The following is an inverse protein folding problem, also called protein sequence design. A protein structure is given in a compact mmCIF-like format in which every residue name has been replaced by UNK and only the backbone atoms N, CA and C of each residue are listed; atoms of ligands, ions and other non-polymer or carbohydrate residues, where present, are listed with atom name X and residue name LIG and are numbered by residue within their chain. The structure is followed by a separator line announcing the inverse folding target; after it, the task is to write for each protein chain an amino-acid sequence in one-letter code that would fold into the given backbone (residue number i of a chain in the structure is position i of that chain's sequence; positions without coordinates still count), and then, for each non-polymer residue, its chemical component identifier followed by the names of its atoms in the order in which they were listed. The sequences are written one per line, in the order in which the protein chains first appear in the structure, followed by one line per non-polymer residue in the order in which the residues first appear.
data_IF_228132363743
#
_entry.id   IF_228132363743
#
_cell.length_a   1.000
_cell.length_b   1.000
_cell.length_c   1.000
_cell.angle_alpha   90.00
_cell.angle_beta   90.00
_cell.angle_gamma   90.00
#
_symmetry.space_group_name_H-M   'P 1'
#
loop_
_entity.id
_entity.type
_entity.pdbx_description
1 polymer ?
#
# COMPACT_ATOMS: atom_id res chain seq x y z
N UNK A 1 84.89 -25.51 47.08
CA UNK A 1 84.24 -25.67 46.14
C UNK A 1 83.18 -25.05 45.84
N UNK A 2 82.28 -24.09 44.58
CA UNK A 2 81.60 -22.83 44.56
C UNK A 2 80.44 -22.87 44.46
N UNK A 3 79.85 -22.70 45.21
CA UNK A 3 78.69 -22.02 45.01
C UNK A 3 78.12 -20.81 44.87
N UNK A 4 77.61 -21.08 43.85
CA UNK A 4 76.90 -19.18 42.56
C UNK A 4 76.19 -19.27 43.51
N UNK A 5 75.62 -17.93 43.28
CA UNK A 5 74.80 -16.90 43.87
C UNK A 5 74.16 -16.91 42.43
N UNK A 6 72.30 -17.23 42.75
CA UNK A 6 71.69 -17.01 41.83
C UNK A 6 70.99 -16.06 42.17
N UNK A 7 70.79 -14.71 40.95
CA UNK A 7 70.67 -13.25 41.65
C UNK A 7 69.15 -13.42 40.77
N UNK A 8 67.68 -13.96 41.27
CA UNK A 8 66.33 -13.64 40.46
C UNK A 8 65.89 -12.36 40.13
N UNK A 9 66.20 -11.43 38.83
CA UNK A 9 65.73 -10.80 38.09
C UNK A 9 64.03 -10.82 38.48
N UNK A 10 62.88 -10.20 38.87
CA UNK A 10 62.03 -10.02 38.50
C UNK A 10 61.73 -9.44 38.09
N UNK A 11 61.10 -9.60 36.12
CA UNK A 11 60.32 -9.09 35.26
C UNK A 11 58.72 -8.97 35.91
N UNK A 12 59.16 -7.45 36.14
CA UNK A 12 57.58 -7.07 35.89
C UNK A 12 56.68 -6.80 34.80
N UNK A 13 56.25 -8.05 34.69
CA UNK A 13 55.01 -7.69 33.36
C UNK A 13 53.72 -7.12 33.14
N UNK A 14 54.15 -5.73 32.97
CA UNK A 14 53.22 -4.74 32.48
C UNK A 14 52.21 -4.98 31.75
N UNK A 15 51.21 -5.63 32.91
CA UNK A 15 50.00 -5.70 31.72
C UNK A 15 49.04 -4.78 31.00
N UNK A 16 49.24 -4.53 29.73
CA UNK A 16 48.79 -3.91 28.77
C UNK A 16 47.02 -3.83 29.08
N UNK A 17 46.39 -3.53 29.85
CA UNK A 17 45.47 -2.89 29.60
C UNK A 17 44.56 -2.87 28.15
N UNK A 18 44.29 -3.25 27.24
CA UNK A 18 43.62 -3.09 26.60
C UNK A 18 42.48 -2.50 27.28
N UNK A 19 41.88 -1.05 27.12
CA UNK A 19 40.65 -0.82 27.06
C UNK A 19 39.74 -1.20 26.07
N UNK A 20 39.14 -2.42 26.09
CA UNK A 20 37.84 -2.77 26.01
C UNK A 20 36.70 -0.99 26.54
N UNK A 21 37.08 -0.58 25.50
CA UNK A 21 36.58 1.18 25.31
C UNK A 21 34.56 0.28 25.49
N UNK A 22 34.22 0.41 26.57
CA UNK A 22 32.99 -0.29 26.76
C UNK A 22 31.95 1.17 26.97
N UNK A 23 32.12 1.97 26.03
CA UNK A 23 31.44 3.31 25.64
C UNK A 23 30.09 2.93 24.85
N UNK A 24 29.12 2.88 25.42
CA UNK A 24 27.80 3.03 24.46
C UNK A 24 27.91 4.09 23.26
N UNK A 25 28.13 3.77 22.36
CA UNK A 25 27.90 4.78 20.98
C UNK A 25 26.40 4.89 20.78
N UNK A 26 25.84 6.04 20.15
CA UNK A 26 24.43 6.09 19.69
C UNK A 26 24.41 5.40 18.04
N UNK A 27 22.88 5.13 18.03
CA UNK A 27 22.83 4.61 16.53
C UNK A 27 23.14 5.65 15.51
N UNK A 28 24.30 5.50 14.13
CA UNK A 28 24.26 5.95 13.30
C UNK A 28 23.01 6.88 12.86
N UNK A 29 23.50 8.06 11.93
CA UNK A 29 22.55 8.61 11.33
C UNK A 29 21.98 7.75 10.22
N UNK A 30 20.24 8.55 10.52
CA UNK A 30 19.46 7.74 9.46
C UNK A 30 19.01 8.85 8.21
N UNK A 31 18.23 8.50 7.26
CA UNK A 31 17.05 9.46 6.37
C UNK A 31 16.24 9.06 6.26
N UNK A 32 15.52 10.19 5.90
CA UNK A 32 13.66 10.45 6.03
C UNK A 32 13.41 10.47 4.71
N UNK A 33 12.02 9.84 4.34
CA UNK A 33 11.33 10.49 3.00
C UNK A 33 10.08 10.51 3.36
N UNK A 34 9.48 11.40 3.03
CA UNK A 34 7.42 11.33 3.40
C UNK A 34 7.33 11.03 1.99
N UNK A 35 6.12 10.30 2.09
CA UNK A 35 5.36 9.53 0.96
C UNK A 35 3.46 9.75 1.56
N UNK A 36 2.59 9.20 0.26
CA UNK A 36 1.50 9.34 0.98
C UNK A 36 0.92 10.62 1.41
N UNK A 37 1.32 11.47 1.21
CA UNK A 37 0.71 12.59 1.30
C UNK A 37 -0.40 13.30 0.55
N UNK A 38 -1.29 13.28 1.85
CA UNK A 38 -3.05 13.72 1.15
C UNK A 38 -3.13 14.88 2.33
N UNK A 39 -4.44 15.26 1.91
CA UNK A 39 -5.02 16.14 3.01
C UNK A 39 -4.87 15.61 4.70
N UNK A 40 -5.15 14.34 4.90
CA UNK A 40 -5.96 13.59 5.89
C UNK A 40 -4.70 12.46 6.98
N UNK A 41 -3.50 12.14 5.13
CA UNK A 41 -2.89 11.01 5.46
C UNK A 41 -1.79 11.26 5.20
N UNK A 42 -0.37 11.42 5.73
CA UNK A 42 1.16 11.32 5.50
C UNK A 42 2.06 9.89 5.58
N UNK A 43 3.08 9.19 4.90
CA UNK A 43 3.44 8.41 5.16
C UNK A 43 5.15 8.52 5.82
N UNK A 44 5.81 8.21 6.55
CA UNK A 44 7.02 8.86 7.12
C UNK A 44 7.78 7.75 6.90
N UNK A 45 8.94 7.34 5.99
CA UNK A 45 9.75 6.10 5.82
C UNK A 45 11.38 6.47 6.14
N UNK A 46 11.87 5.51 7.03
CA UNK A 46 13.29 6.13 7.04
C UNK A 46 14.63 5.01 7.01
N UNK A 47 15.15 5.02 7.00
CA UNK A 47 16.72 4.13 6.38
C UNK A 47 16.93 3.27 7.93
N UNK A 48 16.70 2.43 7.48
CA UNK A 48 17.33 1.91 9.06
C UNK A 48 18.57 2.13 9.68
N UNK A 49 18.45 2.81 11.08
CA UNK A 49 20.24 2.99 11.83
C UNK A 49 20.45 1.87 12.29
N UNK A 50 21.97 1.93 12.25
CA UNK A 50 22.73 0.96 12.74
C UNK A 50 23.47 1.06 13.93
N UNK A 51 23.38 0.16 15.12
CA UNK A 51 24.21 0.51 16.43
C UNK A 51 25.51 0.76 16.17
N UNK A 52 26.25 1.38 16.59
CA UNK A 52 28.00 0.79 16.30
C UNK A 52 28.61 -0.41 17.09
N UNK A 53 27.65 -0.52 17.99
CA UNK A 53 28.10 -1.51 19.19
C UNK A 53 27.18 -2.88 19.18
N UNK A 54 26.50 -2.71 18.06
CA UNK A 54 25.46 -3.76 17.38
C UNK A 54 23.94 -4.22 18.48
N UNK A 55 24.09 -3.05 19.27
CA UNK A 55 22.67 -2.96 19.88
C UNK A 55 21.39 -2.82 19.07
N UNK A 56 20.21 -3.80 19.28
CA UNK A 56 19.06 -3.19 18.74
C UNK A 56 18.22 -2.04 19.18
N UNK A 57 18.06 -1.48 17.84
CA UNK A 57 17.37 -0.10 17.48
C UNK A 57 15.84 -0.13 17.75
N UNK A 58 15.18 0.51 18.30
CA UNK A 58 14.36 0.76 18.15
C UNK A 58 14.01 2.58 18.22
N UNK A 59 12.80 2.99 17.19
CA UNK A 59 12.18 4.39 17.09
C UNK A 59 11.21 4.91 17.85
N UNK A 60 11.17 6.24 17.71
CA UNK A 60 9.76 7.02 18.19
C UNK A 60 9.78 8.29 17.68
N UNK A 61 8.48 8.97 17.61
CA UNK A 61 8.38 10.11 16.62
C UNK A 61 7.62 10.91 17.77
N UNK A 62 8.12 12.38 17.87
CA UNK A 62 7.66 13.23 18.47
C UNK A 62 7.33 14.19 17.68
N UNK A 63 6.11 15.80 17.95
CA UNK A 63 6.13 16.19 16.83
C UNK A 63 4.45 17.34 17.37
N UNK A 64 3.94 17.96 16.88
CA UNK A 64 2.80 18.66 16.89
C UNK A 64 1.55 17.70 16.90
N UNK A 65 1.43 17.77 18.46
CA UNK A 65 0.61 16.80 19.03
C UNK A 65 0.81 14.81 18.76
N UNK A 66 1.88 14.83 18.11
CA UNK A 66 2.28 13.68 17.79
C UNK A 66 3.35 13.11 18.84
N UNK A 67 3.06 11.74 19.49
CA UNK A 67 3.57 10.74 20.56
C UNK A 67 3.89 9.67 20.35
N UNK A 68 4.81 9.21 19.68
CA UNK A 68 4.83 7.57 19.35
C UNK A 68 5.59 7.15 19.59
N UNK A 69 5.42 5.74 20.48
CA UNK A 69 6.97 4.93 21.02
C UNK A 69 7.28 3.15 20.57
N UNK A 70 8.25 2.86 20.30
CA UNK A 70 8.23 1.84 20.55
C UNK A 70 8.40 1.43 19.00
N UNK A 71 8.67 1.56 17.96
CA UNK A 71 8.53 1.68 16.61
C UNK A 71 9.55 0.65 16.15
N UNK A 72 9.16 -0.78 15.72
CA UNK A 72 10.29 -1.59 15.36
C UNK A 72 10.57 -1.09 13.55
N UNK A 73 9.38 -0.95 13.03
CA UNK A 73 9.58 -0.48 11.85
C UNK A 73 10.30 0.45 11.17
N UNK A 74 10.46 0.84 10.26
CA UNK A 74 11.40 1.94 9.11
C UNK A 74 10.38 3.13 8.72
N UNK A 75 8.87 2.75 9.23
CA UNK A 75 7.75 3.43 8.67
C UNK A 75 6.80 3.84 9.39
N UNK A 76 6.07 4.99 9.08
CA UNK A 76 4.90 5.02 10.46
C UNK A 76 3.89 5.93 9.09
N UNK A 77 2.55 5.45 9.16
CA UNK A 77 1.68 6.40 8.41
C UNK A 77 0.67 7.08 9.30
N UNK A 78 0.77 8.46 9.14
CA UNK A 78 -0.52 9.36 10.17
C UNK A 78 -1.16 9.19 9.44
N UNK A 79 -2.85 9.36 10.68
CA UNK A 79 -3.98 9.40 9.70
C UNK A 79 -4.84 10.72 10.70
N UNK A 80 -5.24 10.92 9.74
CA UNK A 80 -6.83 11.96 10.55
C UNK A 80 -5.77 13.05 11.18
N UNK A 81 -5.10 13.48 9.87
CA UNK A 81 -4.55 14.66 9.60
C UNK A 81 -5.64 16.21 9.14
N UNK A 82 -5.05 17.46 9.98
CA UNK A 82 -5.78 18.38 8.78
C UNK A 82 -4.71 18.97 7.83
N UNK A 83 -6.15 18.93 6.81
CA UNK A 83 -5.49 20.01 5.63
C UNK A 83 -4.69 21.16 6.19
N UNK A 84 -3.67 20.96 4.69
CA UNK A 84 -2.97 22.49 4.71
C UNK A 84 -2.14 23.00 5.60
N UNK A 85 -2.13 21.75 6.52
CA UNK A 85 -1.33 21.94 7.89
C UNK A 85 0.14 21.37 7.81
N UNK A 86 1.32 22.65 8.10
CA UNK A 86 2.53 21.73 8.49
C UNK A 86 2.46 21.08 9.58
N UNK A 87 2.94 19.51 10.10
CA UNK A 87 3.43 19.38 11.07
C UNK A 87 4.59 19.07 11.22
N UNK A 88 5.39 19.44 12.14
CA UNK A 88 7.20 19.38 12.70
C UNK A 88 7.19 17.95 13.24
N UNK A 89 8.10 17.26 13.10
CA UNK A 89 8.43 15.96 13.77
C UNK A 89 9.91 15.71 13.83
N UNK A 90 10.34 14.75 15.35
CA UNK A 90 11.35 14.40 15.52
C UNK A 90 11.68 13.21 15.57
N UNK A 91 12.20 12.23 15.21
CA UNK A 91 12.42 10.56 14.76
C UNK A 91 13.39 10.52 15.98
N UNK A 92 13.57 9.88 16.89
CA UNK A 92 14.57 9.37 17.17
C UNK A 92 14.65 7.31 17.28
N UNK A 93 15.92 7.68 16.51
CA UNK A 93 16.26 5.92 17.07
C UNK A 93 17.20 6.01 18.16
N UNK A 94 16.73 4.60 19.13
CA UNK A 94 17.40 4.24 20.44
C UNK A 94 17.94 3.12 21.19
N UNK A 95 19.09 2.90 21.29
CA UNK A 95 19.88 1.38 21.22
C UNK A 95 19.26 0.75 22.07
N UNK A 96 18.24 0.96 23.28
CA UNK A 96 17.89 0.89 24.62
C UNK A 96 18.77 0.63 25.40
N UNK A 97 20.25 0.96 25.41
CA UNK A 97 21.27 1.80 26.32
C UNK A 97 21.76 2.67 26.93
N UNK A 98 20.66 3.81 26.38
CA UNK A 98 20.57 5.10 26.69
C UNK A 98 21.47 6.17 25.49
N UNK A 99 21.94 5.31 24.46
CA UNK A 99 22.57 6.14 23.48
C UNK A 99 20.71 6.66 22.37
N UNK A 100 21.21 7.79 21.74
CA UNK A 100 20.21 8.11 20.97
C UNK A 100 20.36 9.14 19.71
N UNK A 101 19.96 8.95 18.72
CA UNK A 101 20.27 9.84 17.22
C UNK A 101 18.49 10.34 16.92
N UNK A 102 18.56 11.63 16.81
CA UNK A 102 17.61 12.37 16.46
C UNK A 102 17.82 12.71 14.88
N UNK A 103 16.90 12.76 14.37
CA UNK A 103 16.52 13.47 13.39
C UNK A 103 15.60 14.40 13.09
N UNK A 104 15.15 15.87 12.73
CA UNK A 104 14.18 16.65 12.67
C UNK A 104 13.73 16.43 11.20
N UNK A 105 12.75 16.85 11.10
CA UNK A 105 11.81 16.49 9.63
C UNK A 105 10.49 17.54 9.76
N UNK A 106 10.08 17.95 8.67
CA UNK A 106 8.62 18.57 8.65
C UNK A 106 7.61 18.01 7.12
N UNK A 107 6.26 18.05 7.42
CA UNK A 107 5.69 17.84 5.82
C UNK A 107 4.49 18.79 6.37
N UNK A 108 3.88 18.96 4.92
CA UNK A 108 3.05 19.83 4.60
C UNK A 108 1.57 18.90 3.83
N UNK A 109 0.57 18.74 4.52
CA UNK A 109 -0.74 18.05 3.96
C UNK A 109 -1.08 18.74 3.30
N UNK A 110 -1.81 18.17 2.25
CA UNK A 110 -2.45 18.93 1.06
C UNK A 110 -3.60 19.58 1.02
N UNK A 111 -3.87 20.68 0.61
CA UNK A 111 -5.34 21.12 0.72
C UNK A 111 -7.12 20.25 0.31
N UNK A 112 -7.89 20.51 0.93
CA UNK A 112 -8.80 19.29 0.94
C UNK A 112 -9.45 20.04 -0.64
N UNK A 113 -9.44 18.65 -1.41
CA UNK A 113 -10.37 18.54 -3.03
C UNK A 113 -11.82 19.31 -2.70
N UNK A 114 -11.74 20.08 -3.95
CA UNK A 114 -13.26 21.01 -4.04
C UNK A 114 -13.73 20.25 -5.02
N UNK A 115 -15.20 20.16 -5.11
CA UNK A 115 -16.20 19.71 -5.57
C UNK A 115 -16.91 20.88 -6.45
N UNK A 116 -16.80 21.35 -7.50
CA UNK A 116 -17.36 22.32 -8.58
C UNK A 116 -18.35 21.19 -9.83
N UNK A 117 -18.51 20.24 -9.45
CA UNK A 117 -19.07 18.85 -10.57
C UNK A 117 -20.26 18.72 -10.15
N UNK A 118 -21.41 18.90 -10.62
CA UNK A 118 -22.41 18.24 -10.72
C UNK A 118 -22.56 16.86 -11.63
N UNK A 119 -23.06 16.13 -10.88
CA UNK A 119 -22.67 14.63 -10.98
C UNK A 119 -24.13 14.22 -11.79
N UNK A 120 -24.16 13.75 -13.03
CA UNK A 120 -25.38 12.81 -14.01
C UNK A 120 -25.31 11.58 -13.53
N UNK A 121 -25.59 11.24 -12.13
CA UNK A 121 -25.61 9.52 -11.59
C UNK A 121 -26.68 9.02 -13.19
N UNK A 122 -26.15 7.62 -13.42
CA UNK A 122 -26.72 6.98 -14.36
C UNK A 122 -27.81 6.12 -13.10
N UNK A 123 -28.95 6.10 -14.48
CA UNK A 123 -29.97 5.87 -13.32
C UNK A 123 -30.00 4.42 -12.98
N UNK A 124 -29.47 3.54 -13.43
CA UNK A 124 -28.89 2.14 -12.78
C UNK A 124 -28.47 1.98 -11.52
N UNK A 125 -28.07 3.51 -11.35
CA UNK A 125 -26.67 3.32 -9.87
C UNK A 125 -27.34 4.23 -9.40
N UNK A 126 -27.92 5.29 -9.54
CA UNK A 126 -29.23 6.39 -8.19
C UNK A 126 -29.55 5.49 -7.25
N UNK A 127 -30.32 4.73 -7.21
CA UNK A 127 -30.63 3.92 -5.47
C UNK A 127 -29.98 2.98 -5.29
N UNK A 128 -28.41 2.93 -5.94
CA UNK A 128 -27.52 2.04 -5.32
C UNK A 128 -26.65 3.30 -4.48
N UNK A 129 -26.13 4.60 -4.84
CA UNK A 129 -25.86 5.48 -4.18
C UNK A 129 -26.39 6.75 -3.37
N UNK A 130 -27.70 6.43 -3.46
CA UNK A 130 -29.01 7.61 -3.06
C UNK A 130 -28.59 8.00 -1.60
N UNK A 131 -27.47 7.44 -0.47
CA UNK A 131 -27.41 7.56 0.44
C UNK A 131 -25.52 8.39 0.49
N UNK A 132 -25.26 8.73 -0.68
CA UNK A 132 -24.20 9.70 -1.01
C UNK A 132 -24.40 10.88 -1.17
N UNK A 133 -24.11 11.79 -0.39
CA UNK A 133 -24.03 13.29 -0.73
C UNK A 133 -22.85 13.60 -1.78
N UNK A 134 -22.41 13.60 -3.00
CA UNK A 134 -21.67 13.76 -3.75
C UNK A 134 -21.39 14.84 -4.20
N UNK A 135 -21.67 15.99 -3.79
CA UNK A 135 -21.43 18.10 -3.26
C UNK A 135 -20.29 17.83 -2.19
N UNK A 136 -19.84 16.57 -1.50
CA UNK A 136 -18.90 16.09 -0.37
C UNK A 136 -17.81 16.11 -1.67
N UNK A 137 -16.84 15.97 -0.74
CA UNK A 137 -14.98 15.92 -1.05
C UNK A 137 -13.77 15.52 -0.13
N UNK A 138 -12.82 14.88 -0.04
CA UNK A 138 -11.63 14.89 0.51
C UNK A 138 -12.76 13.84 1.58
N UNK A 139 -12.01 14.06 2.88
CA UNK A 139 -12.37 13.06 3.67
C UNK A 139 -14.40 12.82 3.88
N UNK A 140 -14.85 13.55 3.80
CA UNK A 140 -16.31 13.71 3.54
C UNK A 140 -16.65 12.44 2.97
N UNK A 141 -16.29 12.62 1.57
CA UNK A 141 -17.18 12.02 0.43
C UNK A 141 -16.46 10.33 0.57
N UNK A 142 -14.76 10.41 1.33
CA UNK A 142 -14.50 9.15 1.53
C UNK A 142 -15.59 8.41 2.72
N UNK A 143 -15.36 9.01 3.45
CA UNK A 143 -16.16 8.54 4.80
C UNK A 143 -18.04 7.73 4.59
N UNK A 144 -18.33 7.99 3.58
CA UNK A 144 -19.71 8.40 2.88
C UNK A 144 -19.37 7.21 1.68
N UNK A 145 -18.60 7.44 1.17
CA UNK A 145 -18.76 5.83 0.22
C UNK A 145 -18.22 4.69 1.08
N UNK A 146 -17.19 5.05 2.14
CA UNK A 146 -17.01 3.37 2.87
C UNK A 146 -17.94 3.09 3.59
N UNK A 147 -18.56 4.31 3.79
CA UNK A 147 -20.09 3.53 5.03
C UNK A 147 -21.02 2.53 4.19
N UNK A 148 -21.41 3.09 3.00
CA UNK A 148 -21.75 2.53 2.01
C UNK A 148 -22.09 0.96 1.39
N UNK A 149 -19.96 1.40 0.99
CA UNK A 149 -19.54 -0.27 0.57
C UNK A 149 -19.55 -1.18 1.77
N UNK A 150 -18.79 -0.69 2.64
CA UNK A 150 -19.37 -1.76 4.14
C UNK A 150 -20.89 -2.28 3.80
N UNK A 151 -21.71 -1.45 4.40
CA UNK A 151 -23.30 -1.69 4.74
C UNK A 151 -23.61 -2.83 3.39
N UNK A 152 -23.40 -2.48 2.09
CA UNK A 152 -23.85 -3.31 0.59
C UNK A 152 -23.16 -4.76 0.71
N UNK A 153 -22.10 -4.54 1.53
CA UNK A 153 -20.90 -5.94 1.33
C UNK A 153 -21.91 -7.51 2.24
N UNK A 154 -22.55 -7.37 2.08
CA UNK A 154 -23.47 -8.91 2.10
C UNK A 154 -23.87 -9.68 0.60
N UNK A 155 -24.02 -10.83 0.24
CA UNK A 155 -23.22 -12.04 1.42
C UNK A 155 -21.52 -11.82 1.55
N UNK A 156 -21.24 -11.86 2.69
CA UNK A 156 -19.42 -11.81 2.75
C UNK A 156 -19.29 -13.62 2.28
N UNK A 157 -18.30 -13.44 0.78
CA UNK A 157 -18.13 -14.45 0.32
C UNK A 157 -16.67 -15.01 0.77
N UNK A 158 -16.63 -16.42 1.01
CA UNK A 158 -14.91 -17.63 1.17
C UNK A 158 -14.66 -17.20 -0.04
N UNK A 159 -13.24 -17.87 -0.23
CA UNK A 159 -12.25 -17.90 -0.82
C UNK A 159 -12.75 -19.20 -1.93
N UNK A 160 -12.96 -19.36 -1.91
CA UNK A 160 -13.48 -21.08 -2.40
C UNK A 160 -14.73 -20.88 -3.65
N UNK A 161 -15.76 -20.03 -2.68
CA UNK A 161 -16.93 -19.52 -3.37
C UNK A 161 -16.59 -18.62 -4.78
N UNK A 162 -15.14 -18.33 -5.33
CA UNK A 162 -14.54 -17.36 -6.39
C UNK A 162 -15.06 -18.20 -8.18
N UNK A 163 -15.29 -19.52 -7.70
CA UNK A 163 -15.32 -20.11 -8.93
C UNK A 163 -17.05 -20.02 -9.65
N UNK A 164 -17.72 -19.75 -8.53
CA UNK A 164 -19.05 -19.42 -9.22
C UNK A 164 -19.27 -17.95 -9.48
N UNK A 165 -18.31 -16.95 -9.61
CA UNK A 165 -18.54 -15.46 -10.09
C UNK A 165 -17.37 -15.02 -10.81
N UNK A 166 -16.15 -15.41 -10.49
CA UNK A 166 -15.24 -14.68 -11.57
C UNK A 166 -14.83 -15.46 -12.95
N UNK A 167 -15.80 -16.87 -13.53
CA UNK A 167 -15.66 -17.07 -14.81
C UNK A 167 -16.66 -15.75 -16.01
N UNK A 168 -17.66 -15.19 -14.56
CA UNK A 168 -18.35 -14.62 -14.95
C UNK A 168 -18.18 -13.00 -15.36
N UNK A 169 -17.28 -12.63 -14.30
CA UNK A 169 -16.80 -11.33 -14.09
C UNK A 169 -15.67 -11.07 -14.95
N UNK A 170 -14.34 -11.47 -15.31
CA UNK A 170 -13.76 -12.03 -16.01
C UNK A 170 -13.83 -12.67 -17.44
N UNK A 171 -15.39 -12.47 -18.04
CA UNK A 171 -15.70 -13.53 -19.15
C UNK A 171 -15.37 -12.20 -20.27
N UNK A 172 -14.49 -12.83 -21.26
CA UNK A 172 -14.29 -12.13 -22.74
C UNK A 172 -15.19 -11.84 -23.19
N UNK A 173 -15.30 -10.56 -24.05
CA UNK A 173 -16.31 -10.18 -24.78
C UNK A 173 -16.61 -10.90 -26.27
N UNK A 174 -15.38 -11.57 -26.80
CA UNK A 174 -15.02 -12.41 -27.95
C UNK A 174 -15.50 -13.80 -27.39
N UNK A 175 -15.49 -14.32 -26.48
CA UNK A 175 -15.91 -15.86 -26.39
C UNK A 175 -16.34 -15.98 -24.46
N UNK A 176 -17.99 -16.01 -24.92
CA UNK A 176 -18.73 -16.14 -23.60
C UNK A 176 -18.26 -17.30 -22.95
N UNK A 177 -17.48 -18.32 -23.31
CA UNK A 177 -16.73 -19.53 -22.45
C UNK A 177 -15.34 -19.50 -22.06
N UNK A 178 -15.09 -18.46 -22.15
CA UNK A 178 -13.24 -17.65 -21.48
C UNK A 178 -13.26 -16.51 -21.01
N UNK A 179 -12.20 -16.60 -20.21
CA UNK A 179 -12.02 -15.40 -18.97
C UNK A 179 -11.00 -14.62 -19.97
N UNK A 180 -10.62 -13.15 -19.49
CA UNK A 180 -9.74 -12.50 -20.06
C UNK A 180 -8.68 -12.68 -18.76
N UNK A 181 -7.41 -12.95 -19.08
CA UNK A 181 -6.46 -13.25 -18.00
C UNK A 181 -5.81 -11.29 -17.72
N UNK A 182 -5.57 -11.45 -16.56
CA UNK A 182 -4.65 -10.18 -15.80
C UNK A 182 -3.58 -9.96 -16.31
N UNK A 183 -2.71 -9.26 -16.27
CA UNK A 183 -1.44 -9.02 -16.94
C UNK A 183 -1.03 -9.27 -18.64
N UNK A 184 -2.10 -10.15 -18.88
CA UNK A 184 -1.87 -10.80 -20.46
C UNK A 184 -2.62 -10.42 -21.19
N UNK A 185 -3.69 -10.21 -21.36
CA UNK A 185 -4.95 -10.12 -21.91
C UNK A 185 -5.45 -11.35 -22.73
N UNK A 186 -4.57 -12.62 -22.57
CA UNK A 186 -5.26 -13.70 -23.14
C UNK A 186 -6.35 -13.87 -22.94
N UNK A 187 -7.13 -14.37 -23.85
CA UNK A 187 -8.51 -15.36 -23.79
C UNK A 187 -8.41 -16.81 -23.61
N UNK A 188 -8.44 -17.13 -22.24
CA UNK A 188 -8.45 -18.70 -22.00
C UNK A 188 -9.78 -19.49 -21.54
N UNK A 189 -9.46 -20.33 -21.21
CA UNK A 189 -10.28 -20.87 -20.70
C UNK A 189 -10.10 -20.64 -18.96
N UNK A 190 -11.32 -20.83 -18.18
CA UNK A 190 -10.66 -20.61 -16.52
C UNK A 190 -10.54 -22.13 -15.96
N UNK A 191 -10.57 -22.96 -16.26
CA UNK A 191 -10.64 -24.98 -16.43
C UNK A 191 -9.14 -24.94 -16.48
N UNK A 192 -8.06 -24.29 -17.50
CA UNK A 192 -6.77 -24.55 -18.04
C UNK A 192 -5.67 -24.60 -16.62
N UNK A 193 -5.52 -25.55 -17.15
CA UNK A 193 -4.05 -26.18 -15.89
C UNK A 193 -3.20 -25.42 -15.33
N UNK A 194 -2.78 -23.96 -16.05
CA UNK A 194 -1.89 -22.96 -16.07
C UNK A 194 -2.66 -21.64 -15.84
N UNK A 195 -4.01 -21.53 -15.86
CA UNK A 195 -4.54 -20.95 -15.20
C UNK A 195 -4.58 -20.50 -13.78
N UNK A 196 -4.44 -19.75 -12.45
CA UNK A 196 -5.20 -19.30 -11.48
C UNK A 196 -5.38 -18.29 -10.79
N UNK A 197 -5.67 -17.94 -9.41
CA UNK A 197 -6.62 -16.87 -9.07
C UNK A 197 -5.50 -15.94 -8.94
N UNK A 198 -5.22 -14.98 -8.90
CA UNK A 198 -4.53 -13.69 -8.41
C UNK A 198 -5.24 -12.90 -7.39
N UNK A 199 -4.19 -12.62 -6.57
CA UNK A 199 -4.65 -11.63 -5.53
C UNK A 199 -4.20 -10.77 -5.45
N UNK A 200 -4.85 -9.50 -6.56
CA UNK A 200 -3.86 -8.13 -7.11
C UNK A 200 -3.27 -7.53 -5.53
N UNK A 201 -4.41 -7.50 -4.88
CA UNK A 201 -3.71 -6.95 -3.30
C UNK A 201 -2.82 -8.18 -2.77
N UNK A 202 -1.43 -8.28 -2.69
CA UNK A 202 -0.76 -9.35 -2.20
C UNK A 202 -1.62 -10.32 -1.07
N UNK A 203 -2.24 -11.29 -0.76
CA UNK A 203 -2.44 -12.04 -0.02
C UNK A 203 -1.50 -12.16 1.59
N UNK A 204 -0.72 -12.31 1.07
CA UNK A 204 0.59 -12.08 2.31
C UNK A 204 0.46 -10.82 3.12
N UNK A 205 -0.24 -9.82 2.72
CA UNK A 205 -0.16 -7.92 3.30
C UNK A 205 -1.65 -7.72 3.36
N UNK A 206 -2.33 -9.07 3.23
CA UNK A 206 -4.40 -8.93 3.82
C UNK A 206 -4.31 -8.97 5.41
N UNK A 207 -4.72 -7.72 6.00
CA UNK A 207 -4.80 -8.24 7.35
C UNK A 207 -5.99 -8.53 8.12
N UNK A 208 -7.15 -8.92 6.98
CA UNK A 208 -8.56 -9.19 7.29
C UNK A 208 -9.47 -9.80 7.02
N UNK A 209 -10.75 -9.41 6.40
CA UNK A 209 -11.26 -10.40 5.32
C UNK A 209 -11.36 -10.43 3.97
N UNK A 210 -10.97 -9.46 3.71
CA UNK A 210 -10.71 -9.16 2.25
C UNK A 210 -10.17 -10.18 1.12
N UNK A 211 -9.55 -11.05 1.57
CA UNK A 211 -9.07 -11.97 1.09
C UNK A 211 -10.38 -13.13 0.27
N UNK A 212 -11.22 -13.41 0.40
CA UNK A 212 -12.68 -13.88 -0.53
C UNK A 212 -13.61 -12.78 -1.62
N UNK A 213 -12.83 -11.38 -1.32
CA UNK A 213 -13.77 -10.26 -1.68
C UNK A 213 -13.57 -10.32 -3.30
N UNK A 214 -14.35 -10.52 -3.73
CA UNK A 214 -14.04 -10.33 -5.72
C UNK A 214 -13.79 -9.10 -6.78
N UNK A 215 -13.85 -8.22 -5.83
CA UNK A 215 -13.37 -6.95 -6.31
C UNK A 215 -11.85 -7.09 -6.68
N UNK A 216 -11.01 -7.59 -6.25
CA UNK A 216 -9.45 -7.67 -6.11
C UNK A 216 -8.67 -9.32 -6.59
N UNK A 217 -10.02 -10.20 -7.00
CA UNK A 217 -9.30 -11.45 -7.36
C UNK A 217 -9.61 -11.78 -9.05
N UNK A 218 -8.35 -11.88 -9.39
CA UNK A 218 -8.58 -12.08 -11.25
C UNK A 218 -7.77 -13.32 -11.69
N UNK A 219 -8.63 -14.01 -12.94
CA UNK A 219 -7.96 -14.81 -13.24
C UNK A 219 -6.73 -14.35 -13.95
N UNK A 220 -5.73 -15.33 -13.82
CA UNK A 220 -3.83 -14.76 -14.17
C UNK A 220 -4.07 -16.05 -14.72
N UNK A 221 -2.60 -16.26 -15.92
CA UNK A 221 -1.35 -16.82 -16.17
C UNK A 221 -0.85 -17.56 -14.80
N UNK A 222 -0.38 -18.88 -14.46
CA UNK A 222 -0.07 -19.13 -13.48
C UNK A 222 1.33 -18.72 -13.19
N UNK A 223 2.27 -18.65 -14.43
CA UNK A 223 3.62 -18.48 -14.37
C UNK A 223 3.69 -16.64 -14.56
N UNK A 224 3.05 -15.99 -14.52
CA UNK A 224 2.92 -14.68 -14.68
C UNK A 224 2.52 -14.09 -13.32
N UNK A 225 1.37 -14.97 -12.65
CA UNK A 225 1.10 -14.97 -11.69
C UNK A 225 2.31 -14.81 -10.31
N UNK A 226 2.86 -16.13 -10.73
CA UNK A 226 4.42 -16.77 -10.11
C UNK A 226 5.25 -15.33 -9.78
N UNK A 227 5.53 -14.75 -11.08
CA UNK A 227 6.37 -13.59 -11.31
C UNK A 227 6.29 -12.86 -10.97
N UNK A 228 4.98 -12.28 -10.49
CA UNK A 228 4.41 -11.19 -10.14
C UNK A 228 4.18 -10.99 -8.20
N UNK A 229 4.37 -12.45 -7.96
CA UNK A 229 4.60 -12.79 -6.15
C UNK A 229 3.94 -11.70 -5.43
N UNK A 230 4.59 -10.91 -4.45
CA UNK A 230 3.83 -10.09 -3.96
C UNK A 230 4.91 -8.84 -3.14
N UNK A 231 5.07 -8.81 -5.01
CA UNK A 231 5.81 -7.21 -5.36
C UNK A 231 5.20 -5.95 -5.26
N UNK A 232 5.58 -5.08 -4.49
CA UNK A 232 4.94 -3.54 -4.90
C UNK A 232 5.07 -3.37 -6.28
N UNK A 233 3.91 -2.91 -6.44
CA UNK A 233 3.56 -1.95 -7.86
C UNK A 233 4.96 -0.88 -7.87
N UNK A 234 5.17 -0.39 -9.16
CA UNK A 234 5.86 0.02 -9.38
C UNK A 234 5.60 1.07 -10.69
N UNK A 235 5.87 2.19 -11.14
CA UNK A 235 5.82 2.60 -12.52
C UNK A 235 6.70 2.38 -13.82
N UNK A 236 6.40 2.04 -14.52
CA UNK A 236 6.62 1.31 -16.02
C UNK A 236 5.78 1.89 -16.94
N UNK A 237 6.24 1.06 -18.15
CA UNK A 237 5.49 0.83 -19.50
C UNK A 237 5.95 -0.12 -20.00
N UNK A 238 4.57 -0.47 -21.41
CA UNK A 238 4.61 -1.88 -21.92
C UNK A 238 3.71 -2.47 -21.45
N UNK A 239 4.16 -3.92 -21.74
CA UNK A 239 3.98 -5.27 -21.02
C UNK A 239 4.10 -5.61 -19.47
N UNK A 240 3.76 -6.25 -19.11
CA UNK A 240 3.67 -6.31 -17.40
C UNK A 240 5.14 -7.03 -17.48
N UNK A 241 5.45 -6.76 -16.34
CA UNK A 241 6.99 -7.27 -16.11
C UNK A 241 7.95 -6.71 -14.44
N UNK A 242 8.40 -7.58 -14.03
CA UNK A 242 9.54 -7.31 -12.89
C UNK A 242 10.51 -6.00 -13.33
N UNK A 243 9.93 -4.99 -12.53
CA UNK A 243 10.84 -4.16 -12.49
C UNK A 243 12.31 -3.97 -11.56
N UNK A 244 13.28 -4.12 -11.62
CA UNK A 244 14.81 -3.91 -11.09
C UNK A 244 14.63 -5.47 -10.10
N UNK A 245 13.70 -6.27 -10.36
CA UNK A 245 14.06 -7.56 -9.77
C UNK A 245 13.10 -7.34 -8.09
N UNK A 246 12.51 -6.14 -7.95
CA UNK A 246 11.81 -5.92 -6.64
C UNK A 246 10.47 -5.55 -6.62
N UNK A 247 9.98 -5.00 -7.64
CA UNK A 247 8.61 -4.25 -8.42
C UNK A 247 7.80 -4.55 -9.39
N UNK A 248 7.09 -5.01 -9.45
CA UNK A 248 6.05 -5.27 -10.74
C UNK A 248 5.18 -4.37 -11.27
N UNK A 249 5.29 -4.24 -12.39
CA UNK A 249 4.45 -3.36 -13.52
C UNK A 249 3.39 -4.16 -14.19
N UNK A 250 1.97 -3.77 -14.06
CA UNK A 250 1.17 -4.77 -14.10
C UNK A 250 1.07 -4.34 -16.20
N UNK A 251 1.63 -3.97 -16.33
CA UNK A 251 1.79 -3.54 -18.19
C UNK A 251 0.41 -2.47 -18.05
N UNK A 252 0.55 -1.13 -19.29
CA UNK A 252 -0.07 -0.16 -19.83
C UNK A 252 -1.60 -0.52 -20.10
N UNK A 253 -2.05 -1.53 -20.19
CA UNK A 253 -3.64 -1.97 -20.10
C UNK A 253 -4.09 -2.63 -18.87
N UNK A 254 -3.27 -2.35 -18.01
CA UNK A 254 -3.90 -3.28 -16.57
C UNK A 254 -3.67 -2.17 -15.18
N UNK A 255 -3.04 -0.96 -15.23
CA UNK A 255 -2.41 -0.16 -14.57
C UNK A 255 -3.30 0.44 -13.60
N UNK A 256 -4.79 1.21 -14.66
CA UNK A 256 -5.98 1.60 -14.42
C UNK A 256 -6.38 0.53 -13.26
N UNK A 257 -6.97 -0.70 -13.89
CA UNK A 257 -7.56 -1.69 -13.36
C UNK A 257 -6.93 -2.14 -11.62
N UNK A 258 -6.10 -2.06 -11.61
CA UNK A 258 -4.92 -2.37 -10.50
C UNK A 258 -5.41 -1.47 -9.53
N UNK A 259 -5.21 -0.37 -9.83
CA UNK A 259 -5.25 0.72 -9.10
C UNK A 259 -6.51 0.99 -8.44
N UNK A 260 -7.67 0.94 -9.31
CA UNK A 260 -8.85 0.56 -8.62
C UNK A 260 -9.35 -0.33 -8.07
N UNK A 261 -8.78 -0.92 -7.45
CA UNK A 261 -8.76 -2.09 -7.37
C UNK A 261 -7.87 -1.72 -5.90
N UNK A 262 -7.15 -1.95 -6.09
CA UNK A 262 -6.29 -1.54 -4.31
C UNK A 262 -6.91 -0.50 -3.71
N UNK A 263 -7.20 0.98 -4.58
CA UNK A 263 -8.23 1.71 -3.96
C UNK A 263 -9.40 1.14 -3.15
N UNK A 264 -9.71 0.51 -3.80
CA UNK A 264 -10.83 0.00 -3.50
C UNK A 264 -10.98 -0.79 -2.11
N UNK A 265 -9.63 -1.72 -1.93
CA UNK A 265 -9.42 -2.30 -0.80
C UNK A 265 -9.14 -1.44 0.49
N UNK A 266 -8.71 -0.27 0.21
CA UNK A 266 -8.32 0.87 1.21
C UNK A 266 -10.03 1.55 1.43
N UNK A 267 -10.77 1.46 0.66
CA UNK A 267 -11.93 1.88 1.02
C UNK A 267 -12.73 1.58 1.72
N UNK A 268 -12.92 0.25 1.46
CA UNK A 268 -13.75 -0.97 1.97
C UNK A 268 -13.24 -1.40 3.46
N UNK A 269 -11.89 -1.80 3.44
CA UNK A 269 -11.42 -2.12 4.71
C UNK A 269 -10.24 -1.81 5.36
N UNK A 270 -9.51 -0.25 5.03
CA UNK A 270 -8.59 0.19 5.34
C UNK A 270 -7.11 -0.11 5.47
N UNK A 271 -6.77 -0.82 4.26
CA UNK A 271 -5.94 -1.72 3.71
C UNK A 271 -4.94 -0.90 3.14
N UNK A 272 -3.46 -0.99 3.69
CA UNK A 272 -2.51 -0.11 3.55
C UNK A 272 -2.60 0.55 1.93
N UNK A 273 -1.92 1.79 1.68
CA UNK A 273 -1.29 2.34 -0.08
C UNK A 273 -0.36 2.80 0.58
N UNK A 274 0.85 2.30 1.19
CA UNK A 274 2.41 2.19 1.64
C UNK A 274 3.43 1.84 0.15
N UNK A 275 4.39 2.12 0.43
CA UNK A 275 5.55 1.50 -0.64
C UNK A 275 5.22 0.09 -0.20
N UNK A 276 4.79 -0.64 0.41
CA UNK A 276 4.95 -2.00 0.51
C UNK A 276 3.95 -2.48 -0.63
N UNK A 277 2.66 -1.61 -0.53
CA UNK A 277 1.74 -2.23 -1.91
C UNK A 277 2.44 -1.42 -3.15
N UNK A 278 2.37 -0.20 -2.94
CA UNK A 278 2.62 0.64 -4.17
C UNK A 278 4.18 1.42 -4.24
N UNK A 279 5.12 1.49 -5.08
CA UNK A 279 6.19 2.06 -4.39
C UNK A 279 6.81 3.41 -4.18
N UNK A 280 5.62 4.65 -4.95
CA UNK A 280 5.16 5.75 -5.03
C UNK A 280 3.50 6.00 -4.16
N UNK A 281 3.30 5.05 -3.69
CA UNK A 281 2.71 4.82 -2.20
C UNK A 281 0.56 5.35 -3.14
N UNK A 282 -0.07 5.95 -2.81
CA UNK A 282 -1.32 6.38 -3.53
C UNK A 282 -1.30 7.36 -4.51
N UNK A 283 -0.21 7.69 -4.41
CA UNK A 283 0.33 9.15 -6.14
C UNK A 283 0.54 7.98 -7.23
N UNK A 284 0.75 6.76 -7.19
CA UNK A 284 1.10 5.96 -8.28
C UNK A 284 -0.25 5.68 -8.83
N UNK A 285 -1.39 5.18 -8.02
CA UNK A 285 -2.31 4.27 -7.71
C UNK A 285 -3.31 5.78 -8.57
N UNK A 286 -3.16 6.95 -8.08
CA UNK A 286 -4.13 8.09 -8.15
C UNK A 286 -3.73 8.55 -10.17
N UNK A 287 -2.18 8.57 -10.45
CA UNK A 287 -1.45 8.45 -11.33
C UNK A 287 -2.49 7.33 -12.53
N UNK A 288 -2.69 6.12 -12.07
CA UNK A 288 -2.95 5.14 -13.15
C UNK A 288 -4.18 5.20 -13.21
N UNK A 289 -5.15 5.36 -12.14
CA UNK A 289 -6.34 5.49 -12.51
C UNK A 289 -6.76 6.51 -13.40
N UNK A 290 -6.23 7.59 -13.19
CA UNK A 290 -6.52 8.69 -14.23
C UNK A 290 -6.15 8.42 -15.68
N UNK A 291 -4.80 7.96 -15.69
CA UNK A 291 -4.71 7.42 -17.17
C UNK A 291 -4.64 6.22 -17.75
N UNK A 292 -5.68 5.50 -17.28
CA UNK A 292 -6.03 4.46 -17.80
C UNK A 292 -7.28 4.23 -17.74
N UNK A 293 -8.06 4.40 -18.55
CA UNK A 293 -10.02 4.33 -18.71
C UNK A 293 -10.35 3.39 -17.76
N UNK A 294 -11.52 3.40 -17.35
CA UNK A 294 -12.74 2.26 -16.90
C UNK A 294 -12.82 1.12 -18.49
N UNK A 295 -12.32 0.14 -18.07
CA UNK A 295 -12.40 -0.61 -19.47
C UNK A 295 -13.65 -1.24 -19.41
N UNK A 296 -14.42 -1.55 -20.31
CA UNK A 296 -15.63 -2.64 -20.35
C UNK A 296 -15.46 -4.15 -19.82
N UNK A 297 -14.63 -4.82 -19.36
CA UNK A 297 -14.62 -5.48 -18.52
C UNK A 297 -14.85 -5.52 -17.25
N UNK A 298 -13.79 -4.01 -16.56
CA UNK A 298 -14.04 -3.78 -15.14
C UNK A 298 -15.80 -3.21 -15.12
N UNK A 299 -16.24 -2.93 -16.10
CA UNK A 299 -17.57 -2.81 -15.94
C UNK A 299 -18.45 -3.67 -15.88
N UNK A 300 -18.64 -4.62 -16.54
CA UNK A 300 -18.45 -6.35 -16.02
C UNK A 300 -18.58 -6.69 -15.34
N UNK A 301 -17.45 -6.62 -14.73
CA UNK A 301 -17.22 -7.20 -13.44
C UNK A 301 -17.47 -6.64 -12.49
N UNK A 302 -17.94 -5.18 -12.36
CA UNK A 302 -18.22 -4.21 -11.20
C UNK A 302 -19.90 -4.97 -10.90
N UNK A 303 -20.44 -5.27 -11.77
CA UNK A 303 -22.16 -5.50 -12.50
C UNK A 303 -22.25 -7.07 -11.66
N UNK A 304 -21.31 -7.64 -12.45
CA UNK A 304 -21.51 -9.19 -11.97
C UNK A 304 -21.21 -9.80 -10.37
N UNK A 305 -20.17 -8.60 -10.03
CA UNK A 305 -19.81 -8.74 -8.03
C UNK A 305 -20.56 -8.15 -7.31
N UNK A 306 -21.41 -6.97 -7.82
CA UNK A 306 -22.31 -6.73 -6.89
C UNK A 306 -23.31 -7.67 -6.70
N UNK A 307 -24.33 -8.45 -8.03
CA UNK A 307 -24.81 -9.77 -7.79
C UNK A 307 -24.21 -10.59 -7.32
N UNK A 308 -23.03 -10.63 -6.81
CA UNK A 308 -22.99 -12.01 -5.66
C UNK A 308 -22.38 -11.90 -4.32
N UNK A 309 -21.54 -10.40 -4.12
CA UNK A 309 -21.35 -9.92 -2.75
C UNK A 309 -22.12 -8.22 -2.72
N UNK A 310 -23.05 -8.07 -3.08
CA UNK A 310 -23.96 -7.07 -2.68
C UNK A 310 -23.35 -5.66 -3.33
N UNK A 311 -22.01 -5.38 -3.27
CA UNK A 311 -21.13 -4.28 -2.97
C UNK A 311 -20.59 -4.02 -4.52
N UNK A 312 -20.36 -2.48 -4.88
CA UNK A 312 -19.48 -1.95 -5.96
C UNK A 312 -18.47 -1.18 -5.58
N UNK A 313 -17.43 -1.41 -6.18
CA UNK A 313 -16.43 -0.56 -6.40
C UNK A 313 -16.58 1.13 -7.25
N UNK A 314 -16.59 1.77 -6.06
CA UNK A 314 -17.34 3.13 -6.46
C UNK A 314 -16.22 3.44 -7.82
N UNK A 315 -14.75 3.30 -7.67
CA UNK A 315 -13.74 3.96 -8.40
C UNK A 315 -13.48 3.28 -9.77
N UNK A 316 -14.28 1.81 -10.49
CA UNK A 316 -15.28 1.44 -11.73
C UNK A 316 -16.13 2.15 -12.33
N UNK A 317 -17.09 2.67 -11.64
CA UNK A 317 -18.13 2.90 -11.91
C UNK A 317 -17.89 4.81 -11.99
N UNK A 318 -17.25 5.50 -11.57
CA UNK A 318 -16.73 6.44 -11.14
C UNK A 318 -14.93 7.13 -10.71
N UNK A 319 -14.21 6.81 -11.96
CA UNK A 319 -12.88 6.94 -11.40
C UNK A 319 -12.31 8.29 -11.38
N UNK A 320 -13.41 9.44 -11.31
CA UNK A 320 -13.39 10.75 -10.87
C UNK A 320 -13.62 11.14 -9.11
N UNK A 321 -14.37 9.89 -8.31
CA UNK A 321 -14.03 9.81 -7.21
C UNK A 321 -13.13 9.79 -6.42
N UNK A 322 -12.18 9.01 -7.08
CA UNK A 322 -10.55 8.88 -6.26
C UNK A 322 -10.19 10.35 -6.55
N UNK A 323 -9.98 11.34 -7.63
CA UNK A 323 -9.67 12.83 -7.91
C UNK A 323 -10.20 13.50 -6.51
N UNK A 324 -12.06 13.26 -6.20
CA UNK A 324 -12.28 14.05 -5.03
C UNK A 324 -11.84 13.59 -4.27
N UNK A 325 -11.49 12.73 -3.51
CA UNK A 325 -11.15 12.16 -2.15
C UNK A 325 -9.70 12.34 -1.69
N UNK A 326 -8.95 12.29 -2.66
CA UNK A 326 -6.81 12.89 -2.61
C UNK A 326 -6.63 13.58 -3.30
N UNK A 327 -7.37 14.39 -3.75
CA UNK A 327 -6.73 15.56 -4.81
C UNK A 327 -5.62 14.75 -5.90
N UNK A 328 -5.05 15.79 -6.87
CA UNK A 328 -3.56 14.94 -7.46
C UNK A 328 -3.51 14.46 -8.85
N UNK A 329 -4.79 13.44 -9.07
CA UNK A 329 -5.02 13.46 -10.46
C UNK A 329 -6.27 13.18 -11.17
N UNK A 330 -6.85 13.98 -12.27
CA UNK A 330 -7.73 14.27 -12.74
C UNK A 330 -8.28 13.10 -13.43
N UNK A 331 -8.94 12.16 -12.99
CA UNK A 331 -9.53 11.12 -13.62
C UNK A 331 -10.65 11.63 -14.32
N UNK A 332 -11.30 10.49 -15.32
CA UNK A 332 -11.84 10.57 -16.42
C UNK A 332 -13.61 10.49 -15.35
N UNK A 333 -14.60 12.31 -15.33
CA UNK A 333 -15.60 11.84 -14.75
C UNK A 333 -16.67 10.99 -15.71
N UNK A 334 -17.05 10.14 -15.42
CA UNK A 334 -18.33 9.06 -15.82
C UNK A 334 -19.88 9.07 -15.67
N UNK A 335 -19.99 10.38 -14.99
CA UNK A 335 -21.61 10.79 -14.49
C UNK A 335 -21.68 12.30 -14.85
#
# INVERSE_FOLDING_TARGET
MNKIVFLTACLLTACSSKSTDNSNRPPNAFAIRVTNVTPNVATIAWTKAVDPDGDYVTYSIKGDNIDVRGVEATHYTFSKLKPNTTYNIIITAHDGKGGATDLKHHFTTEKEPTNNTSFNIPPALQNYYKSVDFTKAGRALYDELATLTIAKHSPFLEYGSRHQYLPKADRSANDANKVVLIYTGEVRSSRSKDVNTEHVYPQSKIGNTAKGDLHHLRYCDSKVNSKRGNYPFTNGSGEAALVNGDSWYPGDEWKGDVARMVLYLNLRYNEDLGEDISREGVDLLLKWNAEDPVSAIEINRNDVIEQAQGNRNPFIDNPYLATLIWGKANAQNRW
#
